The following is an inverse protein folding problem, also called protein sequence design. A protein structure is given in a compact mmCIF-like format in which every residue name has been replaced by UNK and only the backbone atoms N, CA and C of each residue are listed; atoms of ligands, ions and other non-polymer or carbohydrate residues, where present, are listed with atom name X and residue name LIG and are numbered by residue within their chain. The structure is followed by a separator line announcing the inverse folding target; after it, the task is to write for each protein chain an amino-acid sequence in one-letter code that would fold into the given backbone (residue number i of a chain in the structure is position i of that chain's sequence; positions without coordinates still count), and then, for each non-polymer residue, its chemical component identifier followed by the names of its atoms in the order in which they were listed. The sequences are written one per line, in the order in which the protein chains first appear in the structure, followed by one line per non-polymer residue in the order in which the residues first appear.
data_IF_773404907362
#
_entry.id   IF_773404907362
#
_cell.length_a   1.000
_cell.length_b   1.000
_cell.length_c   1.000
_cell.angle_alpha   90.00
_cell.angle_beta   90.00
_cell.angle_gamma   90.00
#
_symmetry.space_group_name_H-M   'P 1'
#
loop_
_entity.id
_entity.type
_entity.pdbx_description
1 polymer ?
#
# COMPACT_ATOMS: atom_id res chain seq x y z
N UNK A 1 19.78 -22.12 -16.22
CA UNK A 1 17.92 -22.86 -15.39
C UNK A 1 17.55 -21.19 -14.49
N UNK A 2 16.49 -20.98 -15.12
CA UNK A 2 15.70 -19.94 -14.43
C UNK A 2 15.46 -20.29 -13.32
N UNK A 3 15.78 -19.85 -12.24
CA UNK A 3 14.92 -20.15 -10.35
C UNK A 3 13.84 -20.11 -10.56
N UNK A 4 12.71 -20.09 -10.19
CA UNK A 4 11.75 -19.94 -9.80
C UNK A 4 11.96 -19.37 -9.13
N UNK A 5 11.54 -17.82 -9.15
CA UNK A 5 11.51 -16.47 -7.96
C UNK A 5 9.96 -16.29 -7.80
N UNK A 6 9.75 -15.45 -6.69
CA UNK A 6 8.65 -15.37 -6.00
C UNK A 6 8.09 -14.00 -7.16
N UNK A 7 6.90 -14.17 -7.54
CA UNK A 7 6.58 -13.43 -8.83
C UNK A 7 5.19 -12.55 -7.62
N UNK A 8 4.99 -11.23 -7.53
CA UNK A 8 4.21 -10.40 -6.87
C UNK A 8 3.73 -9.44 -8.30
N UNK A 9 2.56 -10.31 -8.24
CA UNK A 9 1.35 -9.03 -9.37
C UNK A 9 0.46 -8.18 -8.65
N UNK A 10 0.06 -6.98 -9.45
CA UNK A 10 -0.53 -6.37 -8.44
C UNK A 10 -1.78 -6.15 -9.68
N UNK A 11 -3.40 -6.07 -9.37
CA UNK A 11 -4.19 -5.51 -10.15
C UNK A 11 -4.86 -4.48 -9.61
N UNK A 12 -5.44 -3.31 -10.23
CA UNK A 12 -5.94 -2.53 -9.79
C UNK A 12 -7.69 -2.46 -10.68
N UNK A 13 -8.78 -2.68 -9.76
CA UNK A 13 -10.01 -2.54 -10.06
C UNK A 13 -10.68 -1.39 -9.36
N UNK A 14 -11.74 -0.44 -10.39
CA UNK A 14 -12.15 0.69 -10.33
C UNK A 14 -13.68 0.67 -10.46
N UNK A 15 -14.71 0.08 -9.55
CA UNK A 15 -15.88 0.05 -9.29
C UNK A 15 -16.28 1.55 -9.09
N UNK A 16 -17.72 1.85 -10.52
CA UNK A 16 -18.36 3.05 -9.95
C UNK A 16 -20.08 2.50 -9.27
N UNK A 17 -20.36 3.15 -7.63
CA UNK A 17 -21.34 3.02 -7.12
C UNK A 17 -22.79 3.53 -8.41
N UNK A 18 -23.57 2.35 -8.79
CA UNK A 18 -24.80 3.31 -9.29
C UNK A 18 -26.13 2.43 -8.76
N UNK A 19 -27.12 2.81 -8.53
CA UNK A 19 -28.34 2.75 -8.07
C UNK A 19 -28.05 1.60 -6.98
N UNK A 20 -26.94 1.30 -5.90
CA UNK A 20 -26.98 0.35 -5.18
C UNK A 20 -26.04 -0.25 -5.47
N UNK A 21 -25.43 -0.65 -6.81
CA UNK A 21 -24.45 -1.55 -7.37
C UNK A 21 -23.60 -1.31 -7.57
N UNK A 22 -22.60 -1.88 -7.68
CA UNK A 22 -21.07 -1.65 -7.74
C UNK A 22 -20.91 -2.01 -9.07
N UNK A 23 -20.73 -1.25 -10.17
CA UNK A 23 -19.86 -1.59 -11.55
C UNK A 23 -18.58 -1.40 -11.66
N UNK A 24 -18.39 -2.25 -12.52
CA UNK A 24 -16.96 -2.32 -12.46
C UNK A 24 -16.34 -1.51 -13.57
N UNK A 25 -15.36 -0.30 -13.64
CA UNK A 25 -15.32 0.91 -15.18
C UNK A 25 -14.03 0.47 -15.64
N UNK A 26 -12.80 0.00 -14.68
CA UNK A 26 -11.73 0.00 -14.93
C UNK A 26 -10.91 -1.11 -14.31
N UNK A 27 -9.88 -1.99 -14.59
CA UNK A 27 -9.11 -3.08 -14.55
C UNK A 27 -7.92 -2.78 -15.42
N UNK A 28 -7.04 -2.73 -14.94
CA UNK A 28 -5.43 -2.78 -15.23
C UNK A 28 -4.57 -3.91 -14.34
N UNK A 29 -3.60 -4.34 -15.08
CA UNK A 29 -2.64 -5.14 -14.09
C UNK A 29 -1.63 -3.70 -13.84
N UNK A 30 -0.58 -3.51 -12.94
CA UNK A 30 0.27 -2.96 -12.22
C UNK A 30 1.93 -3.64 -11.78
N UNK A 31 2.69 -3.38 -12.49
CA UNK A 31 3.79 -3.90 -12.68
C UNK A 31 4.86 -3.00 -11.85
N UNK A 32 4.68 -1.94 -11.13
CA UNK A 32 5.54 -1.45 -10.18
C UNK A 32 5.34 -1.30 -8.63
N UNK A 33 6.10 -2.03 -8.07
CA UNK A 33 6.18 -2.11 -6.90
C UNK A 33 7.73 -0.92 -6.39
N UNK A 34 7.18 -0.49 -5.28
CA UNK A 34 8.36 0.62 -4.88
C UNK A 34 9.48 0.48 -4.43
N UNK A 35 10.63 0.97 -3.66
CA UNK A 35 11.66 -0.14 -3.20
C UNK A 35 11.65 0.08 -2.05
N UNK A 36 10.55 0.65 -1.63
CA UNK A 36 10.07 0.48 0.17
C UNK A 36 8.95 -1.47 -0.07
N UNK A 37 8.79 -1.68 -1.01
CA UNK A 37 7.67 -2.83 -0.91
C UNK A 37 8.41 -3.80 -0.96
N UNK A 38 9.97 -3.95 -1.77
CA UNK A 38 11.32 -4.25 -2.05
C UNK A 38 11.65 -4.65 -0.86
N UNK A 39 12.21 -3.41 -0.48
CA UNK A 39 12.82 -3.38 1.28
C UNK A 39 12.30 -4.26 2.19
N UNK A 40 11.21 -4.37 2.44
CA UNK A 40 9.90 -4.87 3.24
C UNK A 40 9.90 -6.61 2.72
N UNK A 41 9.73 -7.15 1.58
CA UNK A 41 9.68 -8.55 1.27
C UNK A 41 11.45 -8.90 1.60
N UNK A 42 12.49 -8.36 0.95
CA UNK A 42 13.85 -8.72 1.55
C UNK A 42 13.79 -8.78 2.87
N UNK A 43 13.25 -7.92 3.63
CA UNK A 43 13.37 -8.39 4.81
C UNK A 43 12.74 -9.05 5.79
N UNK A 44 11.22 -9.51 5.33
CA UNK A 44 10.80 -10.63 5.93
C UNK A 44 11.49 -11.93 5.28
N UNK A 45 12.18 -12.05 4.08
CA UNK A 45 12.84 -13.58 3.41
C UNK A 45 14.29 -13.51 3.91
N UNK A 46 14.92 -12.60 4.48
CA UNK A 46 16.18 -12.68 5.37
C UNK A 46 15.92 -13.35 6.53
N UNK A 47 14.68 -13.43 6.96
CA UNK A 47 14.57 -14.40 8.58
C UNK A 47 14.41 -13.56 9.60
N UNK A 48 13.01 -13.19 10.00
CA UNK A 48 12.66 -12.89 11.01
C UNK A 48 13.03 -14.32 12.20
N UNK A 49 14.58 -14.43 12.24
CA UNK A 49 14.57 -15.42 13.54
C UNK A 49 14.53 -14.78 14.20
N UNK A 50 13.62 -15.96 15.63
CA UNK A 50 12.97 -14.57 16.87
C UNK A 50 13.19 -14.12 17.91
N UNK A 51 15.02 -13.79 17.44
CA UNK A 51 16.10 -13.01 18.31
C UNK A 51 16.70 -11.68 17.86
N UNK A 52 16.24 -11.64 16.65
CA UNK A 52 16.85 -10.41 15.95
C UNK A 52 16.26 -9.36 15.85
N UNK A 53 15.56 -7.93 16.07
CA UNK A 53 14.90 -7.13 15.81
C UNK A 53 15.53 -6.48 14.76
N UNK A 54 15.72 -6.86 13.66
CA UNK A 54 16.31 -6.35 12.08
C UNK A 54 15.54 -4.89 11.95
N UNK A 55 16.65 -3.70 11.50
CA UNK A 55 15.86 -2.74 11.40
C UNK A 55 16.34 -2.31 9.65
N UNK A 56 14.99 -1.99 8.96
CA UNK A 56 14.74 -1.65 7.34
C UNK A 56 14.79 -0.55 7.09
N UNK A 57 15.69 0.73 6.39
CA UNK A 57 15.95 1.65 5.69
C UNK A 57 14.40 2.10 5.02
N UNK A 58 13.68 2.51 4.86
CA UNK A 58 12.29 2.70 3.90
C UNK A 58 12.00 4.18 3.41
N UNK A 59 11.60 4.79 3.01
CA UNK A 59 11.58 6.40 2.37
C UNK A 59 10.04 6.54 2.49
N UNK A 60 9.95 7.52 3.16
CA UNK A 60 8.70 7.84 3.36
C UNK A 60 7.59 8.89 2.41
N UNK A 61 6.47 9.13 2.87
CA UNK A 61 6.02 9.85 1.87
C UNK A 61 6.13 11.40 1.61
N UNK A 62 7.78 11.82 1.98
CA UNK A 62 7.96 13.43 2.01
C UNK A 62 9.18 13.12 1.77
N UNK A 63 9.84 11.99 1.46
CA UNK A 63 11.22 11.55 0.54
C UNK A 63 12.16 10.99 1.62
N UNK A 64 11.89 11.35 2.95
CA UNK A 64 12.96 11.26 4.29
C UNK A 64 12.91 9.56 4.55
N UNK A 65 14.36 9.27 4.42
CA UNK A 65 14.52 8.24 5.25
C UNK A 65 14.41 7.77 6.61
N UNK A 66 13.86 7.06 6.31
CA UNK A 66 13.09 6.17 8.33
C UNK A 66 13.60 4.89 8.63
N UNK A 67 14.17 4.76 9.63
CA UNK A 67 14.46 3.42 10.41
C UNK A 67 13.14 2.94 10.61
N UNK A 68 12.55 1.39 10.18
CA UNK A 68 11.48 0.84 10.37
C UNK A 68 12.13 -0.64 10.90
N UNK A 69 11.87 -1.22 12.35
CA UNK A 69 11.89 -2.06 13.07
C UNK A 69 10.57 -3.04 13.05
N UNK A 70 10.80 -4.49 12.85
CA UNK A 70 10.28 -5.44 12.42
C UNK A 70 10.46 -6.82 13.57
N UNK A 71 9.73 -6.67 14.83
CA UNK A 71 10.05 -7.94 15.63
C UNK A 71 9.05 -9.15 15.24
N UNK A 72 9.34 -10.39 15.73
CA UNK A 72 8.54 -11.55 15.74
C UNK A 72 8.13 -11.44 16.94
N UNK A 73 6.77 -12.67 16.48
CA UNK A 73 6.20 -12.69 18.10
C UNK A 73 6.44 -13.21 18.85
N UNK A 74 6.85 -12.28 19.83
CA UNK A 74 7.25 -12.70 21.59
C UNK A 74 7.70 -11.61 22.29
N UNK A 75 7.09 -11.05 23.28
CA UNK A 75 7.42 -10.85 24.78
C UNK A 75 7.19 -10.85 26.35
N UNK A 76 7.56 -11.59 26.98
CA UNK A 76 6.02 -11.01 28.26
C UNK A 76 7.22 -10.00 29.15
N UNK A 77 7.95 -9.14 28.49
CA UNK A 77 8.91 -8.38 29.28
C UNK A 77 8.45 -7.03 29.26
N UNK A 78 7.41 -6.59 28.09
CA UNK A 78 7.55 -5.19 28.22
C UNK A 78 8.26 -4.67 27.12
N UNK A 79 8.56 -4.69 26.41
CA UNK A 79 9.49 -3.75 25.15
C UNK A 79 8.11 -3.51 24.23
N UNK A 80 8.22 -2.28 23.33
CA UNK A 80 7.45 -1.84 22.66
C UNK A 80 7.54 -2.40 21.56
N UNK A 81 6.52 -3.18 20.82
CA UNK A 81 6.93 -3.91 19.66
C UNK A 81 6.60 -2.68 18.02
N UNK A 82 7.45 -3.37 17.41
CA UNK A 82 7.14 -2.49 16.15
C UNK A 82 6.66 -3.53 14.43
N UNK A 83 6.07 -4.79 15.27
CA UNK A 83 5.55 -5.88 14.36
C UNK A 83 4.56 -6.90 14.80
N UNK A 84 3.94 -6.44 16.63
CA UNK A 84 3.07 -7.10 17.07
C UNK A 84 2.13 -5.71 16.44
N UNK A 85 1.34 -6.36 15.06
CA UNK A 85 -0.38 -5.58 15.72
C UNK A 85 -0.92 -6.08 17.34
N UNK A 86 -0.90 -5.12 18.05
CA UNK A 86 -1.35 -5.24 19.53
C UNK A 86 -2.89 -5.32 19.13
N UNK A 87 -3.83 -6.24 19.05
CA UNK A 87 -5.19 -5.59 19.28
C UNK A 87 -5.78 -4.42 19.35
N UNK A 88 -5.06 -3.55 19.88
CA UNK A 88 -5.42 -2.16 20.43
C UNK A 88 -5.01 -1.06 19.38
N UNK A 89 -4.44 -0.94 18.03
CA UNK A 89 -3.94 -0.32 17.15
C UNK A 89 -3.01 -0.37 15.96
N UNK A 90 -3.84 -1.56 14.94
CA UNK A 90 -3.45 -1.32 13.99
C UNK A 90 -3.33 0.03 12.96
N UNK A 91 -2.16 0.59 12.76
CA UNK A 91 -1.97 1.50 11.83
C UNK A 91 -2.69 1.13 10.26
N UNK A 92 -3.12 2.15 9.74
CA UNK A 92 -3.87 2.58 8.27
C UNK A 92 -3.31 1.80 7.38
N UNK A 93 -3.91 0.94 6.39
CA UNK A 93 -3.18 0.92 4.81
C UNK A 93 -4.25 1.94 4.59
N UNK A 94 -3.71 2.50 3.15
CA UNK A 94 -4.11 3.33 2.43
C UNK A 94 -4.46 2.83 1.24
N UNK A 95 -5.49 3.36 0.48
CA UNK A 95 -5.54 3.61 -0.95
C UNK A 95 -5.58 5.14 -1.36
N UNK A 96 -4.42 5.50 -2.55
CA UNK A 96 -4.56 6.89 -2.97
C UNK A 96 -4.89 6.79 -4.31
N UNK A 97 -5.43 8.27 -4.62
CA UNK A 97 -6.04 8.54 -5.79
C UNK A 97 -4.73 9.80 -6.05
N UNK A 98 -4.58 9.73 -7.17
CA UNK A 98 -3.59 11.34 -8.00
C UNK A 98 -3.89 11.31 -9.51
N UNK A 99 -3.52 12.27 -10.04
CA UNK A 99 -3.62 12.60 -11.53
C UNK A 99 -2.53 12.92 -12.39
N UNK A 100 -1.52 12.79 -12.16
CA UNK A 100 -0.09 12.74 -12.45
C UNK A 100 0.21 12.07 -13.57
N UNK A 101 0.87 13.13 -15.08
CA UNK A 101 1.23 12.30 -15.87
C UNK A 101 2.89 11.27 -15.87
N UNK A 102 3.50 11.64 -14.50
CA UNK A 102 5.04 11.14 -14.40
C UNK A 102 4.48 9.67 -14.77
N UNK A 103 5.46 8.73 -15.51
CA UNK A 103 5.78 7.30 -15.64
C UNK A 103 5.97 6.96 -14.22
N UNK A 104 5.36 5.79 -13.96
CA UNK A 104 5.75 4.77 -13.25
C UNK A 104 7.45 4.60 -13.19
N UNK A 105 7.84 4.85 -11.48
CA UNK A 105 9.50 3.73 -11.18
C UNK A 105 8.86 3.56 -9.38
N UNK A 106 10.04 2.91 -9.72
CA UNK A 106 10.17 2.21 -8.33
C UNK A 106 10.88 3.09 -7.49
N UNK A 107 11.37 4.25 -7.62
CA UNK A 107 11.96 5.20 -6.67
C UNK A 107 10.81 6.45 -6.61
N UNK A 108 9.21 5.88 -6.92
CA UNK A 108 8.82 6.72 -6.09
C UNK A 108 8.12 6.43 -4.92
N UNK A 109 8.30 7.37 -3.77
CA UNK A 109 7.49 7.75 -2.76
C UNK A 109 6.06 7.99 -2.47
N UNK A 110 5.82 8.83 -3.03
CA UNK A 110 4.40 9.20 -3.22
C UNK A 110 3.92 9.47 -4.74
N UNK A 111 2.67 9.53 -4.70
CA UNK A 111 2.02 10.05 -6.10
C UNK A 111 2.53 11.58 -6.74
N UNK A 112 2.18 11.51 -8.16
CA UNK A 112 2.82 12.70 -8.41
C UNK A 112 1.90 14.32 -8.09
N UNK A 113 0.76 13.70 -8.10
CA UNK A 113 -0.13 14.50 -7.87
C UNK A 113 -1.33 14.19 -7.40
N UNK A 114 -1.05 14.21 -5.54
CA UNK A 114 -2.18 13.48 -5.13
C UNK A 114 -2.97 14.07 -4.91
N UNK A 115 -4.72 13.69 -5.19
CA UNK A 115 -5.90 13.91 -4.85
C UNK A 115 -6.72 13.57 -3.70
N UNK A 116 -6.92 12.51 -3.07
CA UNK A 116 -7.25 11.97 -2.37
C UNK A 116 -6.82 10.35 -1.84
N UNK A 117 -7.02 10.45 -0.56
CA UNK A 117 -6.41 9.21 0.76
C UNK A 117 -7.31 8.59 1.43
N UNK A 118 -7.86 7.37 1.02
CA UNK A 118 -8.69 6.83 2.11
C UNK A 118 -8.31 5.33 2.88
N UNK A 119 -8.90 5.37 4.28
CA UNK A 119 -8.33 3.43 4.63
C UNK A 119 -8.64 2.81 3.99
N UNK A 120 -8.08 1.57 3.71
CA UNK A 120 -8.08 0.75 2.63
C UNK A 120 -8.53 -1.03 4.09
N UNK A 121 -10.14 -1.58 3.53
CA UNK A 121 -10.13 -2.54 4.38
C UNK A 121 -9.00 -3.66 3.14
N UNK A 122 -8.25 -4.71 4.45
CA UNK A 122 -7.69 -5.18 3.78
C UNK A 122 -8.03 -7.02 4.35
N UNK A 123 -8.44 -7.58 3.30
CA UNK A 123 -8.41 -9.05 3.35
C UNK A 123 -7.35 -9.67 2.71
N UNK A 124 -7.52 -10.81 3.30
CA UNK A 124 -6.52 -12.11 2.53
C UNK A 124 -7.04 -13.22 2.18
N UNK A 125 -7.20 -13.69 1.44
CA UNK A 125 -7.86 -15.34 0.75
C UNK A 125 -6.73 -15.29 -0.34
N UNK A 126 -6.78 -17.28 -0.50
CA UNK A 126 -6.74 -17.06 -1.80
C UNK A 126 -4.99 -17.09 -2.25
N UNK A 127 -3.76 -16.82 -1.42
CA UNK A 127 -3.04 -16.32 -1.86
C UNK A 127 -2.70 -15.00 -2.58
N UNK A 128 -4.06 -14.45 -2.11
CA UNK A 128 -4.52 -12.97 -2.52
C UNK A 128 -4.41 -12.13 -1.82
N UNK A 129 -3.60 -10.76 -1.27
CA UNK A 129 -4.61 -9.60 -0.79
C UNK A 129 -4.64 -9.03 -1.08
N UNK A 130 -5.83 -8.28 -0.83
CA UNK A 130 -6.83 -7.29 -1.82
C UNK A 130 -6.95 -6.00 -0.35
N UNK A 131 -6.88 -4.66 -0.62
CA UNK A 131 -7.08 -3.55 -0.54
C UNK A 131 -7.81 -2.86 -1.06
N UNK A 132 -8.67 -2.80 -0.16
CA UNK A 132 -10.10 -1.68 -1.24
C UNK A 132 -10.53 -0.51 -0.32
N UNK A 133 -11.10 0.47 -1.05
CA UNK A 133 -11.43 1.60 -0.38
C UNK A 133 -12.33 2.65 -1.05
N UNK A 134 -13.39 3.27 -0.33
CA UNK A 134 -14.30 4.16 -1.21
C UNK A 134 -13.93 5.29 -1.05
N UNK A 135 -14.56 6.36 -2.12
CA UNK A 135 -14.16 7.72 -2.40
C UNK A 135 -15.30 8.02 -2.87
N UNK A 136 -15.51 9.26 -2.38
CA UNK A 136 -16.81 10.13 -2.79
C UNK A 136 -16.22 11.41 -3.55
N UNK A 137 -15.53 12.05 -4.33
CA UNK A 137 -15.02 13.27 -4.45
C UNK A 137 -15.99 14.67 -4.34
N UNK A 138 -15.69 15.70 -4.18
CA UNK A 138 -16.32 16.86 -3.72
C UNK A 138 -16.55 17.53 -5.72
N UNK A 139 -15.55 17.12 -6.26
CA UNK A 139 -15.27 18.01 -7.53
C UNK A 139 -15.31 16.91 -8.17
N UNK A 140 -14.57 16.97 -10.08
CA UNK A 140 -14.99 16.14 -10.93
C UNK A 140 -13.57 15.90 -10.61
N UNK A 141 -12.70 15.01 -10.76
CA UNK A 141 -10.92 14.35 -10.43
C UNK A 141 -10.67 13.24 -11.52
N UNK A 142 -9.60 14.22 -12.36
CA UNK A 142 -9.45 12.99 -13.03
C UNK A 142 -7.99 12.21 -12.65
N UNK A 143 -8.18 10.93 -12.93
CA UNK A 143 -7.46 9.88 -11.77
C UNK A 143 -6.55 9.25 -12.76
N UNK A 144 -5.24 9.31 -12.57
CA UNK A 144 -4.36 8.89 -13.24
C UNK A 144 -3.25 7.72 -12.36
N UNK A 145 -3.36 7.83 -10.94
CA UNK A 145 -2.66 7.56 -10.50
C UNK A 145 -3.51 6.31 -9.62
N UNK A 146 -3.06 5.55 -9.16
CA UNK A 146 -3.09 4.62 -7.69
C UNK A 146 -2.21 3.70 -6.78
N UNK A 147 -2.37 4.88 -5.85
CA UNK A 147 -1.25 4.26 -4.69
C UNK A 147 -1.55 2.98 -3.39
N UNK A 148 -0.64 2.64 -2.91
CA UNK A 148 -1.27 1.62 -1.75
C UNK A 148 0.16 2.13 -0.81
N UNK A 149 -0.35 2.43 0.32
CA UNK A 149 0.44 2.88 1.26
C UNK A 149 0.38 2.20 2.79
N UNK A 150 1.19 1.87 3.45
CA UNK A 150 1.02 1.35 5.16
C UNK A 150 2.08 2.26 5.91
N UNK A 151 1.17 2.72 7.03
CA UNK A 151 1.72 3.40 8.08
C UNK A 151 2.68 2.19 8.98
N UNK A 152 3.98 2.67 9.44
CA UNK A 152 4.64 2.24 10.50
C UNK A 152 5.17 3.05 11.60
N UNK A 153 5.50 2.52 12.89
CA UNK A 153 6.33 3.56 13.35
C UNK A 153 7.62 3.24 13.62
N UNK A 154 8.20 4.87 13.62
CA UNK A 154 9.54 4.94 13.77
C UNK A 154 10.55 4.26 15.14
N UNK A 155 11.16 3.65 14.88
CA UNK A 155 11.82 2.86 16.00
C UNK A 155 12.50 3.36 17.33
N UNK A 156 13.10 4.81 17.17
CA UNK A 156 13.65 5.70 18.07
C UNK A 156 12.40 6.43 18.80
N UNK A 157 11.62 6.65 18.24
CA UNK A 157 10.50 8.04 18.60
C UNK A 157 9.25 7.27 19.04
N UNK A 158 8.76 6.37 18.62
CA UNK A 158 7.31 5.65 17.93
C UNK A 158 6.25 6.64 17.36
N UNK A 159 7.13 7.42 16.60
CA UNK A 159 5.88 8.73 15.73
C UNK A 159 5.87 7.68 14.39
N UNK A 160 4.49 7.88 13.77
CA UNK A 160 3.61 6.69 12.58
C UNK A 160 4.47 7.65 11.59
N UNK A 161 4.74 7.13 10.48
CA UNK A 161 5.73 7.59 9.26
C UNK A 161 4.78 6.47 8.21
N UNK A 162 4.18 6.80 7.19
CA UNK A 162 3.54 6.29 6.08
C UNK A 162 4.29 6.01 4.83
N UNK A 163 4.67 4.97 4.18
CA UNK A 163 5.22 4.49 3.06
C UNK A 163 3.89 4.20 2.06
N UNK A 164 4.67 4.49 0.59
CA UNK A 164 4.21 4.26 -0.62
C UNK A 164 4.95 2.54 -0.85
N UNK A 165 4.06 1.69 -0.93
CA UNK A 165 4.35 0.52 -1.22
C UNK A 165 4.07 -0.07 -3.06
N UNK A 166 3.28 0.53 -3.30
CA UNK A 166 2.75 0.52 -4.53
C UNK A 166 2.27 2.15 -5.48
N UNK A 167 2.97 2.64 -6.05
CA UNK A 167 2.04 3.20 -7.26
C UNK A 167 2.60 2.48 -8.96
N UNK A 168 0.53 2.81 -9.12
CA UNK A 168 0.19 2.55 -10.61
C UNK A 168 -0.27 3.44 -11.18
N UNK A 169 0.47 3.69 -12.15
CA UNK A 169 -0.19 4.47 -13.41
C UNK A 169 -1.19 3.90 -14.23
N UNK A 170 -2.17 4.22 -14.14
CA UNK A 170 -3.43 3.96 -15.16
C UNK A 170 -4.27 5.12 -16.01
N UNK A 171 -4.92 3.98 -16.97
CA UNK A 171 -5.74 4.70 -18.21
C UNK A 171 -6.49 5.71 -17.69
N UNK A 172 -6.40 7.27 -18.08
CA UNK A 172 -7.65 7.79 -17.35
C UNK A 172 -8.65 7.84 -17.38
N UNK A 173 -9.27 8.33 -15.77
CA UNK A 173 -10.18 8.47 -15.69
C UNK A 173 -10.77 9.02 -14.89
N UNK A 174 -12.24 9.79 -15.06
CA UNK A 174 -12.80 10.93 -14.34
C UNK A 174 -13.78 9.92 -13.21
N UNK A 175 -13.05 10.37 -11.93
CA UNK A 175 -14.40 10.51 -10.39
C UNK A 175 -15.02 11.56 -10.87
N UNK A 176 -16.51 11.48 -10.60
CA UNK A 176 -17.77 12.50 -11.10
C UNK A 176 -17.95 12.92 -9.67
N UNK A 177 -18.03 13.91 -9.24
CA UNK A 177 -18.39 14.59 -7.99
C UNK A 177 -19.53 14.36 -7.35
N UNK A 178 -19.13 14.01 -6.50
CA UNK A 178 -20.74 13.05 -5.67
C UNK A 178 -21.08 11.64 -5.97
N UNK A 179 -20.47 10.76 -7.03
CA UNK A 179 -20.01 9.53 -7.13
C UNK A 179 -19.55 8.93 -6.86
N UNK A 180 -20.21 7.46 -5.49
CA UNK A 180 -18.80 7.10 -4.93
C UNK A 180 -18.33 5.90 -5.79
N UNK A 181 -16.77 6.22 -5.66
CA UNK A 181 -15.90 5.12 -6.32
C UNK A 181 -15.72 3.70 -5.53
N UNK A 182 -15.66 2.45 -5.22
CA UNK A 182 -14.79 1.87 -4.73
C UNK A 182 -13.48 1.02 -5.64
N UNK A 183 -12.14 1.73 -4.89
CA UNK A 183 -10.78 1.61 -5.91
C UNK A 183 -10.32 0.19 -5.25
N UNK A 184 -9.97 -0.72 -5.61
CA UNK A 184 -9.70 -2.16 -4.78
C UNK A 184 -7.75 -2.60 -5.76
N UNK A 185 -6.96 -2.89 -5.18
CA UNK A 185 -5.98 -3.09 -5.25
C UNK A 185 -5.59 -5.05 -4.90
N UNK A 186 -5.33 -5.68 -5.61
CA UNK A 186 -5.32 -7.20 -5.40
C UNK A 186 -3.61 -7.43 -5.88
N UNK A 187 -3.27 -7.84 -5.02
CA UNK A 187 -1.81 -8.48 -5.15
C UNK A 187 -1.75 -9.92 -4.80
N UNK A 188 -1.19 -10.48 -6.31
CA UNK A 188 -1.37 -11.78 -6.21
C UNK A 188 0.60 -12.42 -5.86
N UNK A 189 0.78 -13.41 -5.28
CA UNK A 189 2.17 -13.90 -5.15
C UNK A 189 1.87 -15.41 -5.97
N UNK A 190 2.67 -15.66 -7.00
CA UNK A 190 2.85 -17.00 -7.61
C UNK A 190 4.08 -17.62 -7.40
#
# INVERSE_FOLDING_TARGET
MEREGLKAQAEVLIYEHRKGRKVLIHRQKLNTFTMNFIHTMEFFLKGVSADTGLVIGLTDLTGASQNVQFQGPHDPSGGSYLATETTGKSLPVRIRIGSSDAPESRDDYKLGDEKMAESATVITANSTVKASASFTPTEDIIVREVGLSKSWRKFETGDVYEFLLLRGVISERTFSAGTTYTVEIRINFT
#
